data_IF_482547707169
#
_entry.id   IF_482547707169
#
_cell.length_a   1.000
_cell.length_b   1.000
_cell.length_c   1.000
_cell.angle_alpha   90.00
_cell.angle_beta   90.00
_cell.angle_gamma   90.00
#
_symmetry.space_group_name_H-M   'P 1'
#
loop_
_entity.id
_entity.type
_entity.pdbx_description
1 polymer ?
#
# COMPACT_ATOMS: atom_id res chain seq x y z
N UNK A 1 -14.52 -11.09 14.42
CA UNK A 1 -13.66 -10.26 13.74
C UNK A 1 -13.52 -9.08 15.14
N UNK A 2 -12.46 -8.73 14.34
CA UNK A 2 -11.35 -7.72 15.24
C UNK A 2 -12.01 -6.04 14.80
N UNK A 3 -11.59 -5.17 16.08
CA UNK A 3 -12.37 -4.08 15.63
C UNK A 3 -11.13 -3.43 16.30
N UNK A 4 -10.35 -2.30 14.97
CA UNK A 4 -9.49 -1.60 15.46
C UNK A 4 -9.99 -0.08 15.78
N UNK A 5 -8.49 0.13 16.93
CA UNK A 5 -9.22 1.25 18.10
C UNK A 5 -8.70 2.14 17.34
N UNK A 6 -7.44 2.32 16.54
CA UNK A 6 -6.44 3.60 15.41
C UNK A 6 -7.09 3.51 13.71
N UNK A 7 -6.54 4.60 13.61
CA UNK A 7 -6.76 4.65 11.88
C UNK A 7 -5.28 4.51 11.60
N UNK A 8 -5.45 3.38 10.15
CA UNK A 8 -4.07 3.62 9.37
C UNK A 8 -4.24 4.09 7.67
N UNK A 9 -2.95 3.97 7.44
CA UNK A 9 -2.62 4.24 6.32
C UNK A 9 -1.58 3.65 5.87
N UNK A 10 -1.84 2.48 4.10
CA UNK A 10 -0.85 1.88 4.18
C UNK A 10 -0.23 1.80 2.73
N UNK A 11 1.20 2.56 2.75
CA UNK A 11 1.72 3.17 1.36
C UNK A 11 2.42 2.03 1.24
N UNK A 12 2.79 2.02 -0.60
CA UNK A 12 3.93 1.34 -0.86
C UNK A 12 4.02 1.94 -2.54
N UNK A 13 5.08 1.84 -2.61
CA UNK A 13 5.58 2.21 -4.16
C UNK A 13 6.17 0.57 -4.87
N UNK A 14 5.57 0.56 -6.02
CA UNK A 14 5.96 -0.90 -7.20
C UNK A 14 6.50 -0.27 -8.21
N UNK A 15 7.22 -0.48 -8.63
CA UNK A 15 8.46 -0.32 -9.69
C UNK A 15 7.48 -1.43 -10.62
N UNK A 16 7.58 -0.69 -12.08
CA UNK A 16 7.38 -1.61 -13.07
C UNK A 16 7.01 -3.25 -12.85
N UNK A 17 9.25 -3.32 -13.21
CA UNK A 17 9.08 -4.33 -12.87
C UNK A 17 9.10 -5.25 -11.92
N UNK A 18 8.57 -4.73 -10.67
CA UNK A 18 8.16 -5.37 -9.76
C UNK A 18 6.58 -6.49 -9.68
N UNK A 19 5.84 -6.09 -10.62
CA UNK A 19 4.66 -6.04 -10.74
C UNK A 19 4.37 -7.67 -10.88
N UNK A 20 5.32 -8.87 -10.99
CA UNK A 20 5.11 -10.01 -10.15
C UNK A 20 5.15 -10.44 -8.87
N UNK A 21 5.96 -9.60 -8.57
CA UNK A 21 6.24 -10.06 -6.66
C UNK A 21 5.27 -9.19 -6.17
N UNK A 22 4.64 -7.67 -6.26
CA UNK A 22 3.62 -7.62 -5.49
C UNK A 22 2.17 -8.05 -5.21
N UNK A 23 1.78 -8.89 -6.06
CA UNK A 23 0.78 -9.63 -6.05
C UNK A 23 0.52 -10.08 -4.70
N UNK A 24 2.03 -11.26 -3.94
CA UNK A 24 1.93 -11.86 -3.40
C UNK A 24 1.54 -11.05 -2.15
N UNK A 25 2.16 -9.08 -1.96
CA UNK A 25 2.02 -8.31 -1.05
C UNK A 25 0.80 -8.33 -1.15
N UNK A 26 0.39 -7.69 -1.85
CA UNK A 26 -1.15 -7.34 -2.13
C UNK A 26 -2.29 -8.49 -1.14
N UNK A 27 -2.20 -9.58 -1.63
CA UNK A 27 -2.69 -10.91 -1.16
C UNK A 27 -2.52 -10.64 0.60
N UNK A 28 -1.74 -11.01 0.85
CA UNK A 28 -1.30 -11.14 2.18
C UNK A 28 -2.23 -9.64 2.87
N UNK A 29 -1.95 -8.44 2.20
CA UNK A 29 -2.67 -7.60 2.71
C UNK A 29 -4.23 -7.35 2.70
N UNK A 30 -4.81 -7.92 2.01
CA UNK A 30 -6.29 -8.50 1.69
C UNK A 30 -6.91 -9.63 2.60
N UNK A 31 -5.52 -10.58 2.91
CA UNK A 31 -6.00 -11.42 4.04
C UNK A 31 -5.72 -10.94 5.55
N UNK A 32 -5.04 -10.17 5.56
CA UNK A 32 -4.89 -9.45 6.96
C UNK A 32 -6.18 -8.38 7.24
N UNK A 33 -6.65 -7.97 6.00
CA UNK A 33 -8.12 -6.57 6.27
C UNK A 33 -9.19 -8.04 6.66
N UNK A 34 -9.27 -9.05 6.02
CA UNK A 34 -10.39 -10.17 6.50
C UNK A 34 -10.65 -10.37 7.92
N UNK A 35 -9.98 -10.12 8.58
CA UNK A 35 -10.43 -10.46 9.98
C UNK A 35 -10.54 -9.04 10.44
N UNK A 36 -10.88 -7.78 9.54
CA UNK A 36 -10.96 -6.67 10.32
C UNK A 36 -11.95 -6.28 10.48
N UNK A 37 -13.23 -5.86 11.20
CA UNK A 37 -14.65 -5.76 11.04
C UNK A 37 -15.05 -4.15 10.96
N UNK A 38 -14.46 -3.10 11.39
CA UNK A 38 -14.22 -1.70 10.87
C UNK A 38 -12.83 -1.07 9.67
N UNK A 39 -13.12 -1.95 8.52
CA UNK A 39 -12.11 -1.56 7.53
C UNK A 39 -12.45 0.06 7.13
N UNK A 40 -13.42 0.92 7.50
CA UNK A 40 -13.36 2.22 7.35
C UNK A 40 -12.25 2.53 8.10
N UNK A 41 -11.42 2.30 8.99
CA UNK A 41 -10.71 2.58 9.97
C UNK A 41 -8.90 2.68 9.19
N UNK A 42 -9.05 1.78 7.36
CA UNK A 42 -7.87 1.62 6.66
C UNK A 42 -7.87 2.21 5.68
N UNK A 43 -6.62 3.19 5.30
CA UNK A 43 -6.64 3.18 3.88
C UNK A 43 -5.72 2.91 3.34
N UNK A 44 -6.04 2.24 1.91
CA UNK A 44 -4.38 1.86 1.39
C UNK A 44 -3.97 2.77 0.03
N UNK A 45 -3.18 3.25 -0.26
CA UNK A 45 -1.76 4.05 -1.14
C UNK A 45 -1.16 3.95 -1.74
N UNK A 46 -1.30 3.10 -2.97
CA UNK A 46 -0.21 2.53 -3.43
C UNK A 46 0.20 3.32 -4.54
N UNK A 47 1.12 3.56 -5.50
CA UNK A 47 2.18 4.06 -5.99
C UNK A 47 2.80 3.39 -6.92
N UNK A 48 2.25 3.08 -8.57
CA UNK A 48 3.21 2.24 -9.60
C UNK A 48 3.36 3.19 -10.72
N UNK A 49 4.75 2.98 -10.53
CA UNK A 49 6.20 3.98 -11.13
C UNK A 49 6.62 2.88 -12.37
N UNK A 50 6.43 3.68 -13.52
CA UNK A 50 6.90 3.37 -14.57
C UNK A 50 8.37 3.99 -14.99
N UNK A 51 8.82 4.54 -14.22
CA UNK A 51 9.84 5.53 -14.41
C UNK A 51 10.86 5.91 -13.54
N UNK A 52 11.82 4.61 -13.32
CA UNK A 52 12.23 4.54 -11.59
C UNK A 52 13.84 4.59 -12.19
N UNK A 53 14.48 4.86 -11.33
CA UNK A 53 16.50 5.08 -11.67
C UNK A 53 16.86 4.82 -12.70
N UNK A 54 17.11 3.81 -12.93
CA UNK A 54 17.82 3.57 -14.78
C UNK A 54 16.75 2.83 -15.28
N UNK A 55 15.81 2.66 -14.68
CA UNK A 55 14.74 1.38 -15.47
C UNK A 55 13.64 2.05 -15.70
N UNK A 56 13.31 2.19 -16.94
CA UNK A 56 12.65 2.92 -17.23
C UNK A 56 11.76 2.00 -18.66
N UNK A 57 10.43 2.28 -18.71
CA UNK A 57 9.23 1.22 -19.38
C UNK A 57 8.69 2.75 -20.88
N UNK A 58 8.94 2.17 -22.03
CA UNK A 58 8.96 3.46 -22.79
C UNK A 58 7.68 2.86 -23.88
N UNK A 59 7.52 1.70 -23.99
CA UNK A 59 6.46 0.91 -24.94
C UNK A 59 5.04 1.30 -24.23
N UNK A 60 4.10 1.98 -25.05
CA UNK A 60 2.85 2.39 -24.23
C UNK A 60 2.16 0.95 -24.45
N UNK A 61 1.82 0.03 -24.99
CA UNK A 61 1.24 -1.15 -25.17
C UNK A 61 1.24 -1.52 -23.76
N UNK A 62 2.92 -1.64 -23.57
CA UNK A 62 3.35 -2.63 -22.31
C UNK A 62 2.80 -1.83 -21.41
N UNK A 63 3.05 -0.35 -20.83
CA UNK A 63 2.67 0.35 -19.86
C UNK A 63 1.37 0.14 -19.78
N UNK A 64 0.39 0.00 -20.81
CA UNK A 64 -0.99 0.47 -20.66
C UNK A 64 -1.81 -1.66 -20.15
N UNK A 65 -0.47 -2.45 -20.47
CA UNK A 65 -0.71 -3.87 -19.84
C UNK A 65 -0.74 -4.26 -18.49
N UNK A 66 0.42 -3.32 -18.20
CA UNK A 66 1.13 -3.37 -16.74
C UNK A 66 0.06 -2.61 -15.90
N UNK A 67 -0.60 -1.64 -16.27
CA UNK A 67 -1.27 -0.74 -15.73
C UNK A 67 -2.51 -1.41 -15.29
N UNK A 68 -3.36 -2.27 -16.49
CA UNK A 68 -4.42 -3.02 -16.74
C UNK A 68 -4.49 -4.32 -15.77
N UNK A 69 -2.83 -4.82 -15.01
CA UNK A 69 -2.95 -5.39 -14.09
C UNK A 69 -3.15 -5.39 -12.99
N UNK A 70 -2.15 -3.94 -12.45
CA UNK A 70 -2.03 -3.15 -11.63
C UNK A 70 -3.74 -2.81 -10.96
N UNK A 71 -4.44 -2.01 -12.04
CA UNK A 71 -5.72 -2.00 -11.81
C UNK A 71 -6.66 -3.21 -11.16
N UNK A 72 -6.37 -4.23 -11.61
CA UNK A 72 -7.05 -5.47 -11.36
C UNK A 72 -6.75 -5.60 -9.76
N UNK A 73 -5.39 -6.13 -9.63
CA UNK A 73 -4.59 -6.36 -8.48
C UNK A 73 -5.30 -5.56 -6.85
N UNK A 74 -5.74 -4.00 -7.04
CA UNK A 74 -6.32 -3.16 -7.00
C UNK A 74 -7.56 -2.90 -6.22
N UNK A 75 -8.12 -4.19 -6.92
CA UNK A 75 -9.69 -4.02 -6.43
C UNK A 75 -10.30 -5.47 -5.66
N UNK A 76 -11.12 -5.22 -5.39
CA UNK A 76 -11.40 -5.97 -3.83
C UNK A 76 -10.73 -5.65 -2.56
N UNK A 77 -10.38 -4.52 -2.16
CA UNK A 77 -10.76 -4.55 -1.13
C UNK A 77 -11.53 -3.71 -0.81
N UNK A 78 -11.90 -4.21 0.38
CA UNK A 78 -13.19 -4.06 1.37
C UNK A 78 -12.93 -2.36 1.75
N UNK A 79 -12.64 -1.78 1.31
CA UNK A 79 -11.91 -0.70 2.12
C UNK A 79 -11.73 0.83 1.49
N UNK A 80 -11.58 1.85 1.62
CA UNK A 80 -10.97 2.70 0.71
C UNK A 80 -9.29 2.42 0.36
N UNK A 81 -9.49 2.77 -1.31
CA UNK A 81 -8.27 2.30 -2.17
C UNK A 81 -7.98 3.62 -3.09
N UNK A 82 -6.52 4.17 -2.65
CA UNK A 82 -6.07 5.06 -3.83
C UNK A 82 -4.69 4.24 -4.61
N UNK A 83 -4.89 4.40 -5.78
CA UNK A 83 -3.82 3.99 -6.53
C UNK A 83 -3.68 4.96 -7.34
N UNK A 84 -2.59 5.11 -8.39
CA UNK A 84 -2.28 5.94 -8.98
C UNK A 84 -0.90 4.94 -9.97
N UNK A 85 -1.03 5.37 -11.42
CA UNK A 85 0.32 5.20 -12.66
C UNK A 85 1.31 6.31 -12.48
N UNK A 86 1.99 6.64 -12.24
CA UNK A 86 2.83 7.90 -12.73
C UNK A 86 4.29 7.47 -13.81
N UNK A 87 4.78 8.18 -14.50
CA UNK A 87 6.43 8.02 -15.09
C UNK A 87 7.41 9.26 -14.18
N UNK A 88 6.60 9.60 -13.33
CA UNK A 88 7.98 10.98 -12.69
C UNK A 88 8.82 10.21 -12.04
N UNK A 89 9.83 11.34 -12.09
CA UNK A 89 11.58 10.66 -11.78
C UNK A 89 11.10 11.19 -9.95
N UNK A 90 10.95 10.13 -8.96
CA UNK A 90 11.58 10.65 -7.62
C UNK A 90 11.93 9.43 -6.96
N UNK A 91 12.49 9.83 -5.94
CA UNK A 91 13.21 8.53 -5.22
C UNK A 91 12.50 8.20 -4.43
N UNK A 92 12.83 6.99 -3.65
CA UNK A 92 12.21 6.01 -2.46
C UNK A 92 11.51 7.14 -1.28
N UNK A 93 12.40 7.97 -1.63
CA UNK A 93 12.72 8.95 -0.12
C UNK A 93 11.48 9.89 -0.81
N UNK A 94 11.25 10.13 -1.14
CA UNK A 94 10.45 11.60 -1.78
C UNK A 94 8.90 10.53 -1.69
N UNK A 95 8.65 9.58 -2.53
CA UNK A 95 7.33 9.02 -2.09
C UNK A 95 6.88 8.63 -1.03
N UNK A 96 7.77 8.23 0.18
CA UNK A 96 7.83 8.11 1.97
C UNK A 96 6.92 9.16 2.38
N UNK A 97 7.86 10.65 1.91
CA UNK A 97 7.49 11.72 2.88
C UNK A 97 6.51 12.50 2.43
N UNK A 98 6.07 12.40 0.71
CA UNK A 98 4.62 12.47 0.20
C UNK A 98 3.72 11.77 1.20
N UNK A 99 3.80 10.82 1.10
CA UNK A 99 2.62 9.73 2.09
C UNK A 99 2.86 10.06 3.32
N UNK A 100 3.91 10.41 4.00
CA UNK A 100 4.02 10.61 5.52
C UNK A 100 2.75 11.91 5.04
N UNK A 101 3.63 13.00 4.68
CA UNK A 101 3.00 14.57 4.54
C UNK A 101 1.23 14.46 4.92
N UNK A 102 0.73 13.43 3.46
CA UNK A 102 -0.48 13.18 3.18
C UNK A 102 -1.18 12.54 4.57
N UNK A 103 -0.55 11.89 5.16
CA UNK A 103 -1.41 11.19 6.15
C UNK A 103 -1.11 11.24 7.80
N UNK A 104 -0.15 11.68 8.06
CA UNK A 104 0.52 12.19 9.00
C UNK A 104 -0.45 12.72 10.30
N UNK A 105 -1.64 13.59 9.74
CA UNK A 105 -2.88 14.12 10.60
C UNK A 105 -4.16 13.39 10.21
N UNK A 106 -3.99 12.36 9.47
CA UNK A 106 -5.60 11.66 9.48
C UNK A 106 -5.19 10.66 10.25
N UNK A 107 -4.65 10.24 10.16
CA UNK A 107 -4.39 8.12 10.79
C UNK A 107 -3.55 8.37 12.11
N UNK A 108 -3.65 7.37 12.98
CA UNK A 108 -2.49 7.11 14.42
C UNK A 108 -0.96 6.53 13.63
N UNK A 109 -1.98 5.22 12.40
CA UNK A 109 -0.16 4.65 12.29
C UNK A 109 -0.07 4.66 10.80
N UNK A 110 1.24 5.13 10.53
CA UNK A 110 1.78 4.80 9.13
C UNK A 110 2.37 3.27 8.69
N UNK A 111 1.86 2.74 8.15
CA UNK A 111 2.84 1.46 7.23
C UNK A 111 3.32 1.79 6.23
N UNK A 112 4.58 1.53 5.88
CA UNK A 112 5.20 1.60 4.56
C UNK A 112 6.00 0.29 4.29
N UNK A 113 4.68 -0.56 3.29
CA UNK A 113 5.25 -1.96 2.55
C UNK A 113 6.33 -1.80 1.29
N UNK A 114 7.31 -3.10 1.48
CA UNK A 114 7.63 -3.42 0.26
C UNK A 114 6.75 -4.16 -0.39
N UNK A 115 7.84 -4.37 -2.05
CA UNK A 115 6.29 -5.16 -2.51
C UNK A 115 7.39 -6.50 -2.56
N UNK A 116 7.96 -7.10 -1.81
CA UNK A 116 8.80 -8.41 -2.19
C UNK A 116 8.91 -8.79 -0.62
N UNK A 117 7.94 -8.08 0.13
CA UNK A 117 7.51 -8.40 1.72
C UNK A 117 5.83 -9.15 1.88
N UNK A 118 6.04 -9.84 2.92
CA UNK A 118 4.52 -10.38 3.19
C UNK A 118 4.36 -10.07 4.64
N UNK A 119 3.05 -9.55 4.62
CA UNK A 119 2.22 -9.30 6.43
C UNK A 119 1.77 -10.20 6.94
N UNK A 120 2.02 -10.65 8.31
CA UNK A 120 1.28 -11.38 8.79
C UNK A 120 -0.40 -11.20 8.58
N UNK A 121 -1.15 -12.40 9.26
CA UNK A 121 -2.15 -12.00 9.19
C UNK A 121 -2.88 -10.95 10.62
N UNK A 122 -2.01 -11.20 11.40
CA UNK A 122 -2.60 -10.78 12.89
C UNK A 122 -1.89 -9.03 12.52
N UNK A 123 -1.24 -8.81 11.45
CA UNK A 123 -0.42 -7.34 11.89
C UNK A 123 -1.18 -6.08 11.98
N UNK A 124 -2.46 -5.87 11.73
CA UNK A 124 -2.96 -4.73 12.51
C UNK A 124 -3.46 -4.70 13.35
N UNK A 125 -3.81 -6.02 14.00
CA UNK A 125 -4.37 -6.65 15.76
C UNK A 125 -3.23 -5.91 16.21
N UNK A 126 -1.64 -6.04 16.05
CA UNK A 126 -0.53 -6.29 16.65
C UNK A 126 -0.39 -4.95 16.90
N UNK A 127 -0.17 -4.13 15.71
CA UNK A 127 0.19 -3.04 15.58
C UNK A 127 -0.82 -1.77 16.23
N UNK A 128 -2.28 -2.01 15.93
CA UNK A 128 -3.15 -1.47 16.92
C UNK A 128 -2.87 -1.01 18.43
N UNK A 129 -2.92 -2.90 19.15
CA UNK A 129 -2.49 -2.93 20.39
C UNK A 129 -0.97 -2.01 21.05
N UNK A 130 -0.20 -1.98 20.24
CA UNK A 130 1.20 -1.79 20.45
C UNK A 130 0.88 -0.26 20.80
N UNK A 131 0.61 0.31 19.70
CA UNK A 131 -0.20 2.12 20.11
C UNK A 131 -1.22 2.35 20.59
N UNK A 132 -1.90 1.64 21.28
CA UNK A 132 -2.68 1.88 22.73
C UNK A 132 -1.93 1.85 23.56
N UNK A 133 -0.89 1.01 24.04
CA UNK A 133 -0.09 0.88 24.96
C UNK A 133 1.01 2.08 24.87
N UNK A 134 1.34 2.00 23.87
CA UNK A 134 2.31 3.58 23.59
C UNK A 134 1.58 4.98 24.61
N UNK A 135 -0.06 4.85 24.13
CA UNK A 135 -0.62 5.93 24.28
C UNK A 135 -1.09 5.99 26.26
N UNK A 136 -0.55 5.11 26.66
CA UNK A 136 -0.75 5.01 28.24
C UNK A 136 0.66 5.13 28.89
#
# INVERSE_FOLDING_TARGET
>A
MIELKNKFAIGCLVQWYEIKIIEEYIESVKSSLSEIDNKENIIIDFTFVTNQDLEKIDDEHEINALRFKFQNMMQDFDTDVEWRVTDELHTIADYRRDFNDKYCEKVDVLMWGESDSLIPKQTFQILDNLHEGVKE
#
